data_IF_285532323556
#
_entry.id   IF_285532323556
#
_cell.length_a   1.000
_cell.length_b   1.000
_cell.length_c   1.000
_cell.angle_alpha   90.00
_cell.angle_beta   90.00
_cell.angle_gamma   90.00
#
_symmetry.space_group_name_H-M   'P 1'
#
loop_
_entity.id
_entity.type
_entity.pdbx_description
1 polymer ?
#
# COMPACT_ATOMS: atom_id res chain seq x y z
N UNK A 1 7.06 0.12 -0.82
CA UNK A 1 6.98 -1.66 -1.24
C UNK A 1 8.04 -2.35 -0.08
N UNK A 2 8.46 -3.31 -0.67
CA UNK A 2 8.73 -4.54 0.43
C UNK A 2 10.15 -3.75 0.71
N UNK A 3 10.75 -3.26 0.24
CA UNK A 3 12.56 -2.67 0.50
C UNK A 3 12.27 -1.85 1.69
N UNK A 4 11.14 -1.50 2.11
CA UNK A 4 10.82 0.17 2.89
C UNK A 4 10.41 -0.76 4.06
N UNK A 5 9.55 -1.58 4.07
CA UNK A 5 9.44 -2.71 5.10
C UNK A 5 10.98 -3.73 5.59
N UNK A 6 11.49 -3.60 4.82
CA UNK A 6 13.25 -4.36 5.04
C UNK A 6 13.90 -3.65 5.90
N UNK A 7 13.70 -2.40 5.75
CA UNK A 7 14.61 -0.89 6.28
C UNK A 7 13.95 -0.33 6.88
N UNK A 8 12.24 -1.11 8.05
CA UNK A 8 11.77 -0.35 8.89
C UNK A 8 11.46 1.45 8.48
N UNK A 9 11.20 1.56 7.73
CA UNK A 9 10.89 2.85 6.95
C UNK A 9 9.43 3.06 7.21
N UNK A 10 8.56 2.82 8.11
CA UNK A 10 7.45 3.23 8.02
C UNK A 10 6.67 4.48 8.59
N UNK A 11 8.01 4.68 9.90
CA UNK A 11 7.40 6.43 10.45
C UNK A 11 8.19 7.80 9.43
N UNK A 12 9.07 7.53 8.77
CA UNK A 12 9.86 8.05 8.09
C UNK A 12 8.14 8.57 6.74
N UNK A 13 8.21 7.07 5.67
CA UNK A 13 6.77 7.31 5.02
C UNK A 13 5.58 7.86 5.68
N UNK A 14 5.12 7.89 6.51
CA UNK A 14 4.28 7.99 7.46
C UNK A 14 4.44 9.81 7.55
N UNK A 15 5.79 9.72 8.09
CA UNK A 15 5.67 11.74 8.48
C UNK A 15 6.03 12.28 7.16
N UNK A 16 6.75 11.63 5.90
CA UNK A 16 6.93 12.40 4.90
C UNK A 16 5.65 12.81 4.10
N UNK A 17 5.02 11.62 4.05
CA UNK A 17 3.45 11.77 3.50
C UNK A 17 2.57 12.93 4.55
N UNK A 18 2.97 13.15 6.09
CA UNK A 18 1.74 13.75 6.92
C UNK A 18 2.78 15.26 6.35
N UNK A 19 3.71 15.72 5.55
CA UNK A 19 4.45 16.84 5.80
C UNK A 19 4.33 17.32 4.52
N UNK A 20 4.07 16.29 3.41
CA UNK A 20 3.62 17.15 2.20
C UNK A 20 2.48 17.04 1.38
N UNK A 21 1.13 15.93 2.34
CA UNK A 21 -0.12 15.62 2.17
C UNK A 21 -0.07 14.91 0.88
N UNK A 22 1.01 14.51 0.66
CA UNK A 22 0.65 13.26 -0.99
C UNK A 22 -0.34 11.69 -0.28
N UNK A 23 -0.93 11.54 -0.67
CA UNK A 23 -1.62 10.24 -0.37
C UNK A 23 -0.92 9.00 -0.89
N UNK A 24 -1.06 7.87 0.73
CA UNK A 24 0.29 7.23 0.56
C UNK A 24 -0.14 5.61 0.42
N UNK A 25 -0.03 4.94 -0.72
CA UNK A 25 -0.35 3.37 -0.74
C UNK A 25 0.67 2.43 -0.23
N UNK A 26 0.64 1.33 0.12
CA UNK A 26 1.04 -0.01 0.74
C UNK A 26 0.98 -1.56 -0.68
N UNK A 27 2.47 -1.99 -0.74
CA UNK A 27 2.03 -2.88 -1.74
C UNK A 27 1.77 -4.05 -0.80
N UNK A 28 1.68 -5.46 -1.48
CA UNK A 28 0.92 -6.18 -0.27
C UNK A 28 2.43 -6.47 0.43
N UNK A 29 3.44 -6.43 -0.12
CA UNK A 29 4.84 -6.74 0.48
C UNK A 29 5.36 -6.18 1.82
N UNK A 30 5.18 -4.98 1.95
CA UNK A 30 4.80 -3.82 2.66
C UNK A 30 3.60 -3.71 3.51
N UNK A 31 2.63 -4.35 3.38
CA UNK A 31 0.77 -4.52 4.19
C UNK A 31 1.11 -4.30 5.60
N UNK A 32 0.17 -3.28 6.18
CA UNK A 32 0.54 -2.94 7.88
C UNK A 32 2.01 -1.65 7.81
N UNK A 33 2.81 -1.68 7.24
CA UNK A 33 3.63 -0.29 7.05
C UNK A 33 3.19 1.25 7.22
N UNK A 34 1.61 0.97 6.84
CA UNK A 34 1.57 2.52 6.99
C UNK A 34 -0.33 2.33 7.90
N UNK A 35 -0.29 2.61 9.14
CA UNK A 35 -1.60 2.62 9.79
C UNK A 35 -3.02 2.48 8.90
N UNK A 36 -4.26 1.63 8.92
CA UNK A 36 -5.25 1.68 8.69
C UNK A 36 -6.47 2.75 8.04
N UNK A 37 -5.95 3.18 9.67
CA UNK A 37 -6.62 4.52 10.52
C UNK A 37 -6.28 5.84 9.50
N UNK A 38 -4.99 5.66 9.33
CA UNK A 38 -4.23 6.81 8.18
C UNK A 38 -4.88 7.75 7.30
N UNK A 39 -5.47 8.95 7.39
CA UNK A 39 -6.04 9.89 6.82
C UNK A 39 -6.44 9.70 4.84
N UNK A 40 -4.81 9.70 4.93
CA UNK A 40 -4.01 9.47 3.88
C UNK A 40 -3.82 8.38 3.30
N UNK A 41 -3.79 7.15 3.65
CA UNK A 41 -3.37 6.19 3.46
C UNK A 41 -5.15 5.33 2.61
N UNK A 42 -4.37 5.22 1.48
CA UNK A 42 -5.17 5.03 -0.10
C UNK A 42 -5.44 3.37 -0.06
N UNK A 43 -4.99 2.38 0.62
CA UNK A 43 -4.77 1.05 0.45
C UNK A 43 -3.73 0.19 -0.20
N UNK A 44 -3.58 -0.85 -0.75
CA UNK A 44 -3.00 -1.46 -1.89
C UNK A 44 -2.99 -1.61 -2.77
N UNK A 45 -2.39 -1.01 -3.66
CA UNK A 45 -2.57 -1.25 -5.25
C UNK A 45 -2.56 -2.64 -6.34
N UNK A 46 -2.89 -2.37 -7.60
CA UNK A 46 -1.90 -3.98 -7.99
C UNK A 46 -3.16 -4.70 -8.86
N UNK A 47 -2.52 -5.97 -8.79
CA UNK A 47 -3.57 -7.09 -8.83
C UNK A 47 -4.18 -7.88 -7.55
N UNK A 48 -3.58 -7.73 -6.52
CA UNK A 48 -4.39 -7.95 -5.04
C UNK A 48 -4.48 -6.64 -4.50
N UNK A 49 -5.62 -5.72 -5.23
CA UNK A 49 -5.61 -4.22 -4.83
C UNK A 49 -7.04 -4.12 -4.34
N UNK A 50 -6.96 -2.84 -3.51
CA UNK A 50 -8.50 -2.35 -3.26
C UNK A 50 -9.14 -1.43 -4.63
N UNK A 51 -9.91 -1.68 -4.73
CA UNK A 51 -10.67 -0.89 -6.11
C UNK A 51 -10.28 0.17 -6.37
N UNK A 52 -10.87 1.08 -4.94
CA UNK A 52 -10.50 2.20 -4.62
C UNK A 52 -8.77 2.33 -5.03
N UNK A 53 -7.99 2.03 -4.39
CA UNK A 53 -6.46 2.56 -4.59
C UNK A 53 -6.32 2.17 -6.77
N UNK A 54 -6.43 1.36 -7.60
CA UNK A 54 -5.81 1.12 -8.58
C UNK A 54 -6.94 2.60 -9.37
N UNK A 55 -7.92 2.89 -9.06
CA UNK A 55 -8.80 3.79 -9.48
C UNK A 55 -7.85 5.40 -9.69
N UNK A 56 -7.67 5.27 -7.79
CA UNK A 56 -6.70 6.56 -7.62
C UNK A 56 -5.86 6.83 -7.96
N UNK A 57 -4.54 5.84 -8.33
CA UNK A 57 -3.46 5.78 -8.85
C UNK A 57 -3.38 5.80 -10.26
N UNK A 58 -4.63 5.65 -10.81
CA UNK A 58 -4.30 5.64 -12.22
C UNK A 58 -4.84 7.19 -13.23
N UNK A 59 -5.09 7.95 -11.95
CA UNK A 59 -5.17 9.64 -12.51
C UNK A 59 -4.25 10.39 -11.38
N UNK A 60 -3.07 9.70 -11.34
CA UNK A 60 -2.11 10.41 -10.56
C UNK A 60 -1.28 10.98 -11.53
N UNK A 61 -0.56 12.04 -11.56
CA UNK A 61 0.37 12.70 -12.68
C UNK A 61 2.20 12.36 -12.22
N UNK A 62 1.84 11.65 -10.90
CA UNK A 62 3.29 11.76 -10.29
C UNK A 62 3.37 10.50 -9.41
N UNK A 63 4.21 9.24 -9.48
CA UNK A 63 4.16 8.37 -8.32
C UNK A 63 5.80 8.88 -7.94
N UNK A 64 5.52 8.33 -6.34
CA UNK A 64 7.10 8.37 -6.01
C UNK A 64 7.43 6.55 -4.92
N UNK A 65 8.07 5.79 -5.59
CA UNK A 65 8.24 4.24 -5.41
C UNK A 65 9.33 4.67 -4.17
N UNK A 66 9.01 3.88 -3.28
CA UNK A 66 10.00 3.76 -2.27
C UNK A 66 10.33 2.07 -1.96
N UNK A 67 11.65 2.38 -1.91
CA UNK A 67 11.85 0.88 -1.30
C UNK A 67 11.14 -0.65 -2.51
N UNK A 68 10.54 0.04 -3.75
CA UNK A 68 9.33 -1.01 -4.48
C UNK A 68 10.59 -1.26 -5.77
N UNK A 69 10.20 -2.27 -6.28
CA UNK A 69 11.19 -3.14 -7.65
C UNK A 69 10.23 -2.89 -8.98
N UNK A 70 9.04 -2.16 -8.77
CA UNK A 70 7.90 -1.71 -9.60
C UNK A 70 7.43 -3.03 -10.56
N UNK A 71 7.54 -4.14 -10.15
CA UNK A 71 7.02 -5.33 -10.35
C UNK A 71 5.61 -5.47 -10.77
N UNK A 72 5.01 -6.33 -11.79
CA UNK A 72 3.57 -6.70 -12.27
C UNK A 72 2.97 -6.40 -11.41
N UNK A 73 3.29 -7.17 -10.32
CA UNK A 73 2.20 -7.56 -9.42
C UNK A 73 1.31 -5.86 -8.86
N UNK A 74 2.38 -5.18 -8.52
CA UNK A 74 2.34 -3.80 -7.59
C UNK A 74 1.74 -3.42 -8.98
N UNK A 75 1.75 -3.22 -9.79
CA UNK A 75 1.42 -1.96 -11.18
C UNK A 75 0.25 -2.59 -11.85
N UNK A 76 -0.73 -3.55 -11.38
CA UNK A 76 -1.39 -4.24 -12.19
C UNK A 76 -0.83 -4.26 -13.03
N UNK A 77 0.48 -5.24 -13.97
CA UNK A 77 1.21 -5.49 -14.88
C UNK A 77 1.64 -4.03 -15.72
N UNK A 78 2.07 -3.52 -15.17
CA UNK A 78 2.41 -1.98 -15.60
C UNK A 78 1.17 -1.23 -16.54
N UNK A 79 0.16 -1.43 -15.81
CA UNK A 79 -0.91 -1.00 -16.25
C UNK A 79 -1.39 0.80 -15.64
N UNK A 80 -1.07 0.24 -14.21
CA UNK A 80 -1.04 1.58 -13.12
C UNK A 80 0.84 1.56 -12.69
N UNK A 81 0.74 2.76 -12.63
CA UNK A 81 0.64 3.94 -13.41
C UNK A 81 0.70 3.59 -15.25
N UNK A 82 0.03 4.34 -16.22
CA UNK A 82 0.76 3.97 -17.36
C UNK A 82 2.07 4.72 -17.51
N UNK A 83 3.15 4.03 -18.84
CA UNK A 83 4.33 4.13 -18.57
C UNK A 83 4.77 5.58 -18.70
N UNK A 84 4.22 6.45 -19.07
CA UNK A 84 4.36 7.70 -19.26
C UNK A 84 4.33 8.66 -17.97
N UNK A 85 3.59 8.43 -16.98
CA UNK A 85 3.64 9.04 -15.91
C UNK A 85 4.67 9.06 -15.45
N UNK A 86 5.38 10.58 -14.65
CA UNK A 86 6.24 10.57 -13.60
C UNK A 86 6.75 9.93 -12.38
N UNK A 87 7.87 9.29 -12.62
CA UNK A 87 8.07 8.82 -11.40
C UNK A 87 9.69 9.16 -10.81
N UNK A 88 9.30 8.47 -9.41
CA UNK A 88 10.52 9.38 -8.43
C UNK A 88 10.87 7.82 -8.00
N UNK A 89 12.17 7.41 -8.43
CA UNK A 89 11.92 5.83 -7.40
C UNK A 89 13.38 5.88 -6.16
N UNK A 90 12.72 5.41 -5.64
CA UNK A 90 14.09 5.07 -4.27
C UNK A 90 14.39 3.52 -4.01
N UNK A 91 15.68 3.30 -4.21
CA UNK A 91 15.74 2.03 -4.04
C UNK A 91 17.13 1.67 -3.84
N UNK A 92 17.17 0.47 -3.04
CA UNK A 92 18.58 0.03 -2.79
C UNK A 92 19.56 -0.59 -4.15
N UNK A 93 19.32 -1.29 -4.90
CA UNK A 93 19.28 -2.21 -6.18
C UNK A 93 19.42 -1.48 -7.04
N UNK A 94 20.59 -0.59 -7.63
CA UNK A 94 20.85 -0.02 -9.02
C UNK A 94 19.96 -0.31 -10.16
N UNK A 95 20.26 -1.84 -9.72
CA UNK A 95 18.91 -2.67 -11.16
C UNK A 95 17.86 -2.52 -11.76
N UNK A 96 17.44 -2.31 -10.29
CA UNK A 96 15.58 -1.66 -10.46
C UNK A 96 15.28 -0.47 -10.33
N UNK A 97 16.34 0.53 -10.52
CA UNK A 97 15.91 1.94 -10.80
C UNK A 97 15.88 2.29 -12.33
N UNK A 98 14.59 2.48 -12.73
CA UNK A 98 14.45 2.91 -13.95
C UNK A 98 13.84 1.95 -15.02
N UNK A 99 13.96 0.47 -14.51
CA UNK A 99 14.22 -0.81 -15.26
C UNK A 99 12.63 -0.54 -15.80
N UNK A 100 11.58 -0.56 -14.95
CA UNK A 100 9.98 -0.71 -15.87
C UNK A 100 9.27 0.53 -15.72
N UNK A 101 9.70 1.48 -15.68
CA UNK A 101 9.07 2.95 -15.71
C UNK A 101 10.50 3.99 -16.02
N UNK A 102 10.60 4.77 -16.93
CA UNK A 102 11.44 5.95 -16.99
C UNK A 102 11.75 6.74 -15.96
N UNK A 103 12.35 7.08 -14.92
CA UNK A 103 12.30 7.73 -13.92
C UNK A 103 12.84 9.45 -14.16
N UNK A 104 11.89 10.14 -13.57
CA UNK A 104 12.47 11.41 -13.57
C UNK A 104 13.53 12.03 -12.53
N UNK A 105 13.15 11.48 -11.37
CA UNK A 105 14.76 11.25 -10.46
C UNK A 105 14.89 9.50 -9.89
N UNK A 106 16.16 9.20 -10.16
CA UNK A 106 16.41 8.08 -9.38
C UNK A 106 17.19 8.20 -8.10
N UNK A 107 16.64 7.97 -6.97
CA UNK A 107 17.67 7.91 -5.72
C UNK A 107 18.08 6.17 -5.16
N UNK A 108 19.59 6.24 -5.25
CA UNK A 108 20.32 4.99 -4.78
C UNK A 108 20.71 4.98 -3.01
N UNK A 109 19.70 4.06 -2.30
CA UNK A 109 20.04 4.15 -1.35
C UNK A 109 18.92 3.60 -0.75
N UNK A 110 19.17 3.00 0.47
CA UNK A 110 18.00 2.42 1.56
C UNK A 110 16.79 3.52 1.85
N UNK A 111 15.70 2.53 2.15
CA UNK A 111 14.60 3.75 2.51
C UNK A 111 14.73 4.90 2.92
N UNK A 112 14.62 3.99 4.19
CA UNK A 112 14.55 4.84 5.82
C UNK A 112 15.64 5.88 5.52
N UNK A 113 16.97 5.45 5.36
CA UNK A 113 17.87 6.42 5.81
C UNK A 113 17.91 7.55 4.03
N UNK A 114 17.43 7.55 3.29
CA UNK A 114 16.78 8.12 2.06
C UNK A 114 16.41 9.58 2.50
N UNK A 115 14.78 8.96 2.99
CA UNK A 115 13.70 9.39 3.37
C UNK A 115 13.98 10.31 4.82
N UNK A 116 14.67 10.15 5.75
CA UNK A 116 15.67 10.45 6.77
C UNK A 116 16.36 11.72 6.54
N UNK A 117 17.13 11.62 5.17
CA UNK A 117 17.60 12.91 4.41
C UNK A 117 16.80 13.76 4.10
N UNK A 118 15.86 13.24 3.20
CA UNK A 118 14.22 14.41 2.71
C UNK A 118 13.45 14.72 3.35
N UNK A 119 13.72 14.72 5.20
CA UNK A 119 12.87 14.89 6.04
C UNK A 119 13.48 15.64 6.93
N UNK A 120 15.16 16.00 6.91
CA UNK A 120 15.66 17.09 7.00
C UNK A 120 15.67 18.59 6.11
N UNK A 121 15.15 18.28 5.08
CA UNK A 121 15.07 18.97 4.10
C UNK A 121 13.46 19.64 4.46
N UNK A 122 13.47 21.22 3.86
CA UNK A 122 12.28 22.16 4.31
C UNK A 122 11.07 21.95 3.42
N UNK A 123 10.50 20.83 4.00
CA UNK A 123 9.63 20.33 3.36
C UNK A 123 8.33 20.88 3.30
N UNK A 124 7.35 21.48 2.00
CA UNK A 124 6.19 22.33 2.72
C UNK A 124 5.01 21.09 2.71
N UNK A 125 4.13 21.08 2.56
CA UNK A 125 2.99 20.92 2.18
C UNK A 125 2.15 21.15 0.84
N UNK A 126 1.91 20.01 -0.26
CA UNK A 126 2.07 20.84 -1.53
C UNK A 126 0.39 21.15 -2.08
N UNK A 127 0.29 21.82 -2.59
CA UNK A 127 -1.29 22.79 -2.92
C UNK A 127 -2.00 21.67 -3.57
N UNK A 128 -2.24 20.55 -3.12
CA UNK A 128 -3.30 19.55 -3.46
C UNK A 128 -4.65 19.32 -2.94
N UNK A 129 -5.16 19.84 -2.30
CA UNK A 129 -6.19 20.02 -1.43
C UNK A 129 -7.25 19.19 -2.26
N UNK A 130 -7.39 19.09 -3.91
CA UNK A 130 -8.90 18.65 -4.44
C UNK A 130 -8.58 17.65 -4.71
N UNK A 131 -6.77 16.87 -4.68
CA UNK A 131 -6.88 15.40 -5.13
C UNK A 131 -6.72 15.05 -3.44
N UNK A 132 -6.05 15.33 -2.44
CA UNK A 132 -6.66 14.70 -1.47
C UNK A 132 -8.12 14.77 -1.20
N UNK A 133 -8.74 15.30 -1.22
CA UNK A 133 -10.34 15.02 -0.87
C UNK A 133 -11.21 14.52 -1.52
N UNK A 134 -10.32 14.19 -3.12
CA UNK A 134 -11.54 13.52 -3.99
C UNK A 134 -10.51 11.75 -3.87
N UNK A 135 -9.43 12.10 -3.30
CA UNK A 135 -8.73 10.32 -3.04
C UNK A 135 -9.44 10.03 -1.52
N UNK A 136 -9.59 10.99 -0.71
CA UNK A 136 -10.07 10.65 0.62
C UNK A 136 -12.01 10.23 0.38
N UNK A 137 -12.71 10.90 -0.86
CA UNK A 137 -13.96 10.68 -0.96
C UNK A 137 -14.24 9.21 -1.55
N UNK A 138 -13.10 8.90 -2.62
CA UNK A 138 -13.02 7.64 -3.17
C UNK A 138 -12.60 6.47 -2.36
N UNK A 139 -11.92 6.86 -1.44
CA UNK A 139 -11.56 5.37 -0.53
C UNK A 139 -12.76 5.15 0.73
N UNK A 140 -13.59 6.52 1.27
CA UNK A 140 -15.17 6.04 1.76
C UNK A 140 -15.96 5.90 0.95
N UNK A 141 -16.19 5.97 -0.11
CA UNK A 141 -17.03 5.52 -1.03
C UNK A 141 -16.57 4.14 -1.18
N UNK A 142 -15.79 3.38 -1.59
CA UNK A 142 -15.57 2.40 -1.58
C UNK A 142 -15.50 1.40 0.03
N UNK A 143 -15.04 2.10 0.90
CA UNK A 143 -15.27 1.21 2.78
C UNK A 143 -16.71 1.16 2.41
N UNK A 144 -17.77 2.52 2.32
CA UNK A 144 -19.16 2.45 2.34
C UNK A 144 -19.77 0.69 2.05
N UNK A 145 -19.02 0.63 0.80
CA UNK A 145 -19.99 -0.53 -0.31
C UNK A 145 -19.02 -1.80 0.40
N UNK A 146 -18.04 -2.02 1.00
CA UNK A 146 -17.71 -2.88 1.35
C UNK A 146 -17.84 -3.18 3.15
N UNK A 147 -18.42 -2.37 3.43
CA UNK A 147 -19.13 -2.51 4.73
C UNK A 147 -20.60 -3.08 4.74
N UNK A 148 -20.69 -3.28 3.77
CA UNK A 148 -22.78 -3.44 3.25
C UNK A 148 -22.26 -5.12 3.19
N UNK A 149 -21.13 -5.93 2.63
CA UNK A 149 -20.14 -7.35 2.40
C UNK A 149 -19.78 -7.74 4.05
N UNK A 150 -19.35 -6.98 4.48
CA UNK A 150 -18.41 -7.22 5.99
C UNK A 150 -19.63 -7.33 7.11
N UNK A 151 -20.89 -6.89 6.63
CA UNK A 151 -21.92 -6.81 7.94
C UNK A 151 -22.95 -7.37 7.31
N UNK A 152 -22.80 -8.83 6.27
CA UNK A 152 -23.32 -9.61 5.80
C UNK A 152 -23.87 -10.88 6.97
N UNK A 153 -24.72 -11.14 7.08
CA UNK A 153 -25.07 -12.90 7.47
C UNK A 153 -25.40 -13.65 6.51
N UNK A 154 -24.71 -13.85 5.74
CA UNK A 154 -25.40 -14.60 4.65
C UNK A 154 -24.46 -16.57 4.91
N UNK A 155 -25.07 -17.42 4.76
CA UNK A 155 -24.66 -18.95 4.80
C UNK A 155 -24.81 -19.64 3.83
N UNK A 156 -23.35 -19.78 3.49
CA UNK A 156 -21.79 -19.96 4.04
C UNK A 156 -21.79 -18.44 4.41
N UNK A 157 -20.76 -18.04 5.06
CA UNK A 157 -19.78 -16.60 5.90
C UNK A 157 -19.38 -16.64 4.92
N UNK A 158 -19.73 -15.05 4.35
CA UNK A 158 -18.81 -13.96 3.17
C UNK A 158 -17.12 -14.15 3.91
N UNK A 159 -16.41 -14.16 3.11
CA UNK A 159 -14.71 -13.81 3.31
C UNK A 159 -14.57 -12.46 3.76
N UNK A 160 -15.15 -11.12 3.30
CA UNK A 160 -15.30 -10.17 3.76
C UNK A 160 -15.99 -10.15 5.35
N UNK A 161 -17.06 -10.49 5.70
CA UNK A 161 -17.43 -10.99 7.01
C UNK A 161 -16.59 -11.62 8.29
N UNK A 162 -16.48 -12.76 7.43
CA UNK A 162 -14.94 -13.80 7.93
C UNK A 162 -13.90 -12.23 8.84
N UNK A 163 -13.28 -11.51 7.39
CA UNK A 163 -11.93 -10.93 8.06
C UNK A 163 -12.30 -9.51 8.99
N UNK A 164 -13.58 -9.67 8.75
CA UNK A 164 -14.18 -8.38 9.77
C UNK A 164 -14.22 -8.58 10.70
N UNK A 165 -14.68 -9.95 11.38
CA UNK A 165 -14.65 -10.73 12.61
C UNK A 165 -13.09 -11.08 13.03
N UNK A 166 -12.35 -11.28 12.26
CA UNK A 166 -11.00 -11.79 12.27
C UNK A 166 -9.99 -10.13 12.47
N UNK A 167 -10.75 -8.97 12.23
CA UNK A 167 -9.90 -8.23 12.79
C UNK A 167 -10.19 -7.60 14.03
N UNK A 168 -11.50 -7.82 14.81
CA UNK A 168 -11.31 -7.82 15.99
C UNK A 168 -11.13 -8.53 16.88
N UNK A 169 -11.08 -9.71 16.53
CA UNK A 169 -10.35 -10.65 17.75
C UNK A 169 -9.18 -11.28 17.73
N UNK A 170 -8.50 -10.67 16.48
CA UNK A 170 -6.96 -11.69 16.60
C UNK A 170 -6.30 -10.29 17.72
N UNK A 171 -5.64 -11.02 18.24
CA UNK A 171 -4.63 -10.74 19.42
C UNK A 171 -3.63 -9.59 19.09
N UNK A 172 -3.51 -8.16 19.78
CA UNK A 172 -1.97 -7.49 19.71
C UNK A 172 -1.04 -7.99 19.22
N UNK A 173 -0.21 -7.75 18.37
CA UNK A 173 1.49 -8.48 18.46
C UNK A 173 1.45 -9.71 17.64
N UNK A 174 0.19 -10.42 17.24
CA UNK A 174 0.27 -11.05 16.23
C UNK A 174 1.13 -11.04 15.12
N UNK A 175 1.21 -12.11 14.37
CA UNK A 175 1.94 -12.33 13.06
C UNK A 175 0.70 -13.26 12.20
N UNK A 176 0.44 -12.22 11.09
CA UNK A 176 -0.98 -12.52 10.60
C UNK A 176 -0.15 -13.61 9.08
N UNK A 177 0.09 -14.99 8.46
CA UNK A 177 0.37 -15.49 7.77
C UNK A 177 -0.36 -15.52 6.58
N UNK A 178 -0.53 -15.46 5.41
CA UNK A 178 -0.99 -15.44 4.17
C UNK A 178 -1.06 -16.25 2.98
N UNK A 179 -1.70 -16.84 2.70
CA UNK A 179 -1.15 -17.92 1.65
C UNK A 179 -1.58 -17.10 0.03
N UNK A 180 -0.51 -17.42 -0.67
CA UNK A 180 -0.77 -17.00 -1.58
C UNK A 180 -2.72 -17.35 -2.70
N UNK A 181 -3.00 -16.68 -3.87
CA UNK A 181 -4.49 -16.97 -4.26
C UNK A 181 -5.77 -16.07 -3.56
N UNK A 182 -6.67 -16.16 -4.30
CA UNK A 182 -7.74 -15.34 -3.23
C UNK A 182 -7.98 -15.08 -1.69
N UNK A 183 -7.13 -16.33 -0.71
CA UNK A 183 -6.74 -16.15 0.97
C UNK A 183 -6.13 -14.58 0.62
N UNK A 184 -4.86 -14.42 -0.18
CA UNK A 184 -4.28 -13.34 0.09
C UNK A 184 -5.10 -11.69 -0.48
N UNK A 185 -5.72 -12.04 -1.41
CA UNK A 185 -6.54 -10.65 -1.96
C UNK A 185 -7.51 -10.69 -0.99
N UNK A 186 -8.81 -11.13 -0.39
CA UNK A 186 -9.51 -11.29 0.39
C UNK A 186 -8.86 -10.50 1.88
N UNK A 187 -7.77 -10.93 2.23
CA UNK A 187 -7.60 -10.70 3.35
C UNK A 187 -6.47 -9.00 2.65
N UNK A 188 -6.06 -8.36 2.22
CA UNK A 188 -5.36 -7.50 2.02
C UNK A 188 -6.61 -5.86 2.03
N UNK A 189 -7.08 -6.59 1.28
CA UNK A 189 -8.81 -5.75 1.16
C UNK A 189 -9.29 -5.72 2.37
N UNK A 190 -9.58 -6.94 3.56
CA UNK A 190 -10.69 -6.57 4.49
C UNK A 190 -10.37 -6.94 5.55
N UNK A 191 -9.18 -7.37 5.77
CA UNK A 191 -7.93 -7.85 7.37
C UNK A 191 -8.07 -5.76 7.30
N UNK A 192 -8.63 -5.35 8.42
CA UNK A 192 -8.10 -4.07 8.37
C UNK A 192 -6.94 -4.11 9.85
N UNK A 193 -6.15 -4.11 9.63
CA UNK A 193 -4.56 -4.75 10.36
C UNK A 193 -4.28 -3.44 11.52
N UNK A 194 -4.52 -4.07 13.01
CA UNK A 194 -3.79 -2.97 14.13
C UNK A 194 -2.16 -2.90 13.62
N UNK A 195 -1.85 -1.83 13.62
CA UNK A 195 -0.23 -1.31 13.89
C UNK A 195 0.43 -2.40 14.42
N UNK A 196 0.04 -2.81 15.06
CA UNK A 196 1.55 -3.68 16.00
C UNK A 196 1.16 -5.48 15.43
N UNK A 197 0.46 -5.56 14.47
CA UNK A 197 0.29 -7.08 13.53
C UNK A 197 1.93 -6.96 12.66
N UNK A 198 2.04 -8.08 12.87
CA UNK A 198 2.99 -8.13 11.32
C UNK A 198 2.51 -9.03 10.59
N UNK A 199 2.37 -8.91 8.91
CA UNK A 199 1.74 -9.45 7.81
C UNK A 199 3.11 -10.62 7.14
N UNK A 200 2.81 -11.54 6.94
CA UNK A 200 3.87 -12.18 5.88
C UNK A 200 2.96 -12.80 4.89
N UNK A 201 3.81 -12.49 4.14
CA UNK A 201 2.85 -13.20 2.35
C UNK A 201 3.96 -13.89 1.85
N UNK A 202 3.84 -15.28 1.61
CA UNK A 202 4.60 -15.71 0.59
C UNK A 202 4.10 -15.27 -1.32
N UNK A 203 5.03 -14.84 -1.78
CA UNK A 203 4.89 -14.40 -3.59
C UNK A 203 5.22 -15.66 -3.95
N UNK A 204 4.41 -16.18 -5.04
CA UNK A 204 4.65 -16.98 -5.83
C UNK A 204 5.17 -18.76 -5.33
N UNK A 205 4.96 -18.66 -3.92
CA UNK A 205 4.84 -20.47 -3.44
C UNK A 205 3.75 -20.55 -2.84
N UNK A 206 2.61 -21.72 -2.86
CA UNK A 206 1.63 -22.38 -2.15
C UNK A 206 2.38 -23.07 -0.96
N UNK A 207 0.66 -23.05 -0.27
CA UNK A 207 0.77 -24.22 1.18
C UNK A 207 1.39 -23.71 2.31
N UNK A 208 1.63 -22.36 2.55
CA UNK A 208 1.90 -21.73 3.68
C UNK A 208 1.19 -21.28 4.97
N UNK A 209 -0.33 -21.46 4.47
CA UNK A 209 -1.52 -21.56 5.08
C UNK A 209 -1.77 -22.70 6.09
N UNK A 210 -1.09 -23.66 6.37
CA UNK A 210 -1.54 -24.35 7.36
C UNK A 210 -1.70 -23.90 9.07
#
# INVERSE_FOLDING_TARGET
GGGARISDAGEESHEFSKKTGIPIATSVAAYNLIPEDYELYIGVPGTYSRECTNRILSEADLFIYIGSSTGGQVTHFWKIPEVRTKVIQIGIDPSDLGRNYPNEISLLGDAKTTLQQILKENLTKLKIDDWREKSTNIVNEWKAELNKLRDSDSTPIRPERLMKELSEVIPEDSIVASDTGHTAMWTVQNLWMNKKWNFIRCAGSLGWGF
#
